data_IF_857424104981
#
_entry.id   IF_857424104981
#
_cell.length_a   1.000
_cell.length_b   1.000
_cell.length_c   1.000
_cell.angle_alpha   90.00
_cell.angle_beta   90.00
_cell.angle_gamma   90.00
#
_symmetry.space_group_name_H-M   'P 1'
#
loop_
_entity.id
_entity.type
_entity.pdbx_description
1 polymer ?
#
# COMPACT_ATOMS: atom_id res chain seq x y z
N UNK A 1 6.06 6.51 -15.51
CA UNK A 1 4.44 6.12 -15.24
C UNK A 1 4.11 4.88 -16.29
N UNK A 2 4.50 5.92 -17.25
CA UNK A 2 3.79 4.67 -18.59
C UNK A 2 4.57 3.46 -18.97
N UNK A 3 6.35 3.64 -18.53
CA UNK A 3 6.62 2.16 -18.87
C UNK A 3 6.64 1.51 -17.26
N UNK A 4 6.25 1.62 -16.31
CA UNK A 4 5.69 0.97 -15.23
C UNK A 4 4.72 0.24 -15.57
N UNK A 5 3.62 0.77 -15.85
CA UNK A 5 2.59 0.33 -16.77
C UNK A 5 2.55 -1.09 -17.19
N UNK A 6 3.79 -0.25 -18.49
CA UNK A 6 3.67 -1.20 -19.58
C UNK A 6 4.78 -2.73 -19.20
N UNK A 7 5.38 -2.50 -18.23
CA UNK A 7 6.49 -3.62 -17.67
C UNK A 7 5.26 -4.36 -16.48
N UNK A 8 4.08 -4.09 -16.15
CA UNK A 8 3.40 -4.56 -14.89
C UNK A 8 2.26 -5.23 -16.00
N UNK A 9 2.17 -4.97 -16.86
CA UNK A 9 1.04 -5.52 -18.32
C UNK A 9 1.70 -7.07 -18.88
N UNK A 10 3.07 -6.47 -19.25
CA UNK A 10 4.44 -7.46 -20.00
C UNK A 10 4.34 -8.54 -19.00
N UNK A 11 4.76 -8.18 -18.30
CA UNK A 11 4.91 -9.24 -17.27
C UNK A 11 4.02 -10.31 -16.11
N UNK A 12 2.57 -9.40 -16.40
CA UNK A 12 1.53 -10.68 -16.46
C UNK A 12 0.99 -10.94 -17.54
N UNK A 13 0.85 -10.67 -18.97
CA UNK A 13 1.13 -11.27 -19.96
C UNK A 13 2.16 -12.60 -19.85
N UNK A 14 3.24 -12.22 -19.61
CA UNK A 14 4.78 -13.36 -19.54
C UNK A 14 4.42 -14.54 -18.39
N UNK A 15 3.67 -13.92 -17.82
CA UNK A 15 2.88 -15.82 -16.57
C UNK A 15 2.00 -16.07 -17.15
N UNK A 16 1.10 -15.44 -18.14
CA UNK A 16 -0.55 -16.23 -18.48
C UNK A 16 0.42 -17.04 -19.55
N UNK A 17 1.42 -16.35 -20.07
CA UNK A 17 1.99 -17.57 -21.25
C UNK A 17 2.53 -18.85 -20.85
N UNK A 18 3.34 -18.57 -19.61
CA UNK A 18 4.16 -19.50 -18.96
C UNK A 18 3.14 -20.43 -18.78
N UNK A 19 2.15 -19.92 -17.89
CA UNK A 19 0.79 -20.59 -17.54
C UNK A 19 0.56 -21.99 -18.07
N UNK A 20 -0.24 -21.22 -19.51
CA UNK A 20 -0.23 -22.10 -20.59
C UNK A 20 0.56 -22.83 -21.01
N UNK A 21 1.80 -22.47 -21.27
CA UNK A 21 2.54 -23.29 -22.28
C UNK A 21 3.09 -24.44 -21.15
N UNK A 22 2.97 -24.65 -20.08
CA UNK A 22 3.28 -25.57 -18.83
C UNK A 22 2.63 -26.42 -18.20
N UNK A 23 1.09 -25.72 -18.60
CA UNK A 23 -0.04 -26.08 -18.18
C UNK A 23 -0.31 -26.56 -16.61
N UNK A 24 0.05 -24.70 -16.24
CA UNK A 24 -0.15 -24.96 -15.07
C UNK A 24 -1.45 -24.19 -14.66
N UNK A 25 -2.10 -24.94 -13.25
CA UNK A 25 -3.73 -24.08 -13.01
C UNK A 25 -3.61 -23.35 -12.29
N UNK A 26 -2.38 -23.01 -11.68
CA UNK A 26 -2.61 -21.63 -10.54
C UNK A 26 -3.09 -20.53 -11.50
N UNK A 27 -3.95 -19.96 -10.13
CA UNK A 27 -4.68 -18.90 -10.71
C UNK A 27 -3.71 -17.34 -10.67
N UNK A 28 -3.99 -16.71 -11.71
CA UNK A 28 -3.11 -15.21 -11.30
C UNK A 28 -4.03 -13.65 -11.27
N UNK A 29 -4.01 -13.36 -9.86
CA UNK A 29 -4.51 -12.05 -9.57
C UNK A 29 -3.57 -11.19 -9.80
N UNK A 30 -4.16 -9.68 -10.20
CA UNK A 30 -3.26 -8.77 -10.75
C UNK A 30 -3.43 -7.52 -9.30
N UNK A 31 -2.90 -7.53 -8.64
CA UNK A 31 -3.19 -5.96 -7.38
C UNK A 31 -1.77 -5.02 -7.53
N UNK A 32 -2.56 -4.12 -7.16
CA UNK A 32 -2.07 -2.22 -7.04
C UNK A 32 -2.73 -1.43 -7.99
N UNK A 33 -1.75 -0.19 -8.70
CA UNK A 33 -2.23 0.87 -9.23
C UNK A 33 -2.85 0.45 -11.07
N UNK A 34 -2.39 -0.28 -11.06
CA UNK A 34 -3.25 -0.76 -12.07
C UNK A 34 -4.21 -1.52 -12.38
N UNK A 35 -5.06 -2.12 -11.74
CA UNK A 35 -6.79 -2.24 -11.50
C UNK A 35 -7.21 -0.72 -11.12
N UNK A 36 -6.28 -0.44 -10.06
CA UNK A 36 -6.73 0.68 -9.38
C UNK A 36 -7.24 2.07 -10.87
N UNK A 37 -6.00 2.08 -11.50
CA UNK A 37 -6.43 3.03 -12.91
C UNK A 37 -7.48 2.60 -13.99
N UNK A 38 -7.48 1.48 -14.17
CA UNK A 38 -8.20 1.10 -15.00
C UNK A 38 -9.87 0.23 -15.11
N UNK A 39 -9.55 -0.09 -14.11
CA UNK A 39 -10.89 -0.90 -13.65
C UNK A 39 -10.78 -2.04 -15.08
N UNK A 40 -12.45 -2.25 -14.95
CA UNK A 40 -13.25 -2.86 -15.86
C UNK A 40 -12.66 -3.02 -16.93
N UNK A 41 -11.93 -1.90 -17.39
CA UNK A 41 -11.50 -2.06 -19.10
C UNK A 41 -9.99 -2.99 -18.53
N UNK A 42 -9.18 -2.98 -18.32
CA UNK A 42 -8.52 -3.59 -18.04
C UNK A 42 -8.82 -5.09 -17.70
N UNK A 43 -9.87 -5.35 -16.68
CA UNK A 43 -10.21 -7.31 -16.59
C UNK A 43 -11.28 -7.70 -18.00
N UNK A 44 -11.57 -6.68 -18.88
CA UNK A 44 -11.79 -7.27 -19.98
C UNK A 44 -10.55 -7.22 -21.19
N UNK A 45 -9.52 -6.64 -20.58
CA UNK A 45 -8.67 -6.95 -21.96
C UNK A 45 -7.90 -7.97 -21.36
N UNK A 46 -7.65 -8.53 -20.53
CA UNK A 46 -6.95 -9.81 -19.59
C UNK A 46 -7.74 -10.60 -19.19
N UNK A 47 -8.42 -11.46 -19.43
CA UNK A 47 -10.07 -12.51 -19.37
C UNK A 47 -8.82 -13.76 -18.99
N UNK A 48 -7.43 -13.66 -18.73
CA UNK A 48 -6.93 -15.02 -17.98
C UNK A 48 -6.67 -14.68 -16.81
N UNK A 49 -6.82 -13.78 -16.17
CA UNK A 49 -6.21 -12.65 -14.68
C UNK A 49 -8.02 -13.25 -13.80
N UNK A 50 -7.36 -14.20 -12.99
CA UNK A 50 -8.63 -14.59 -11.99
C UNK A 50 -9.37 -13.51 -11.10
N UNK A 51 -8.26 -12.71 -10.52
CA UNK A 51 -8.89 -11.23 -9.93
C UNK A 51 -8.25 -10.10 -10.09
N UNK A 52 -8.90 -9.25 -9.73
CA UNK A 52 -8.09 -7.37 -10.11
C UNK A 52 -8.42 -7.40 -8.44
N UNK A 53 -7.63 -6.78 -7.91
CA UNK A 53 -7.36 -5.85 -6.68
C UNK A 53 -6.81 -4.70 -6.52
N UNK A 54 -7.70 -3.50 -6.61
CA UNK A 54 -7.16 -1.92 -6.73
C UNK A 54 -6.30 -2.01 -5.43
N UNK A 55 -5.14 -1.24 -5.30
CA UNK A 55 -4.85 -0.77 -4.31
C UNK A 55 -5.31 0.30 -3.08
N UNK A 56 -6.85 0.57 -3.50
CA UNK A 56 -7.44 0.77 -2.43
C UNK A 56 -8.34 0.06 -1.64
N UNK A 57 -8.07 -1.32 -2.11
CA UNK A 57 -8.60 -2.21 -1.38
C UNK A 57 -7.77 -3.77 -1.02
N UNK A 58 -6.59 -3.43 -0.89
CA UNK A 58 -5.32 -4.13 -0.50
C UNK A 58 -5.71 -4.57 0.90
N UNK A 59 -6.65 -4.61 1.64
CA UNK A 59 -7.35 -5.36 2.63
C UNK A 59 -8.21 -6.60 2.40
N UNK A 60 -8.87 -6.64 1.01
CA UNK A 60 -9.41 -7.21 0.64
C UNK A 60 -8.60 -8.80 -0.15
N UNK A 61 -7.83 -8.33 -0.25
CA UNK A 61 -6.65 -9.35 -0.65
C UNK A 61 -6.71 -11.14 -0.49
N UNK A 62 -6.72 -10.95 0.95
CA UNK A 62 -7.03 -12.15 1.27
C UNK A 62 -9.01 -13.15 1.37
N UNK A 63 -9.55 -12.39 1.13
CA UNK A 63 -10.59 -12.99 0.98
C UNK A 63 -10.95 -13.21 -0.41
N UNK A 64 -10.40 -12.35 -1.97
CA UNK A 64 -9.97 -12.53 -3.27
C UNK A 64 -9.36 -13.77 -3.40
N UNK A 65 -8.14 -13.93 -2.44
CA UNK A 65 -7.44 -15.27 -2.49
C UNK A 65 -8.17 -16.46 -2.16
N UNK A 66 -8.99 -16.33 -1.29
CA UNK A 66 -10.17 -17.67 -0.52
C UNK A 66 -10.84 -18.06 -1.84
N UNK A 67 -11.72 -16.72 -2.18
CA UNK A 67 -12.82 -16.97 -3.42
C UNK A 67 -11.93 -17.77 -4.86
N UNK A 68 -10.76 -17.39 -4.82
CA UNK A 68 -10.24 -17.65 -6.22
C UNK A 68 -9.91 -19.06 -6.32
N UNK A 69 -9.35 -19.72 -4.97
CA UNK A 69 -8.83 -20.47 -4.98
C UNK A 69 -9.53 -21.36 -4.56
N UNK A 70 -10.72 -21.24 -4.09
CA UNK A 70 -11.70 -21.91 -3.62
C UNK A 70 -11.88 -22.63 -2.46
N UNK A 71 -11.27 -21.83 -1.97
CA UNK A 71 -11.24 -22.05 -0.17
C UNK A 71 -11.68 -21.47 0.82
N UNK A 72 -12.85 -22.46 1.74
CA UNK A 72 -13.30 -22.17 2.62
C UNK A 72 -13.16 -20.90 3.87
N UNK A 73 -13.84 -19.99 3.96
CA UNK A 73 -13.94 -18.90 4.96
C UNK A 73 -13.17 -19.56 6.38
N UNK A 74 -11.74 -18.88 6.55
CA UNK A 74 -11.26 -19.25 7.52
C UNK A 74 -12.18 -18.62 8.74
N UNK A 75 -12.38 -19.11 9.88
CA UNK A 75 -13.24 -18.30 10.80
C UNK A 75 -11.76 -17.90 11.58
N UNK A 76 -10.98 -17.75 11.57
CA UNK A 76 -9.62 -17.45 12.57
C UNK A 76 -9.67 -15.98 12.19
N UNK A 77 -9.47 -15.09 13.14
CA UNK A 77 -9.14 -13.73 13.05
C UNK A 77 -7.66 -13.45 12.59
N UNK A 78 -7.27 -13.15 11.57
CA UNK A 78 -6.29 -12.83 10.82
C UNK A 78 -4.80 -12.40 11.93
N UNK A 79 -3.56 -13.29 11.96
CA UNK A 79 -3.01 -13.09 13.23
C UNK A 79 -2.53 -11.64 12.73
N UNK A 80 -2.56 -10.70 13.90
CA UNK A 80 -2.33 -9.56 14.16
C UNK A 80 -0.80 -9.60 12.91
N UNK A 81 -0.52 -8.55 11.71
CA UNK A 81 0.42 -8.81 10.55
C UNK A 81 1.71 -7.76 11.44
N UNK A 82 2.59 -9.40 12.04
CA UNK A 82 4.08 -8.64 12.53
C UNK A 82 4.92 -8.30 11.37
N UNK A 83 5.32 -7.43 11.55
CA UNK A 83 6.31 -6.72 10.41
C UNK A 83 7.53 -7.21 11.31
N UNK A 84 8.19 -8.50 10.51
CA UNK A 84 9.33 -9.11 10.83
C UNK A 84 10.44 -8.24 10.08
N UNK A 85 10.87 -7.21 11.23
CA UNK A 85 11.79 -6.06 10.97
C UNK A 85 13.11 -6.57 10.49
N UNK A 86 13.52 -6.85 9.93
CA UNK A 86 14.81 -7.32 9.88
C UNK A 86 15.76 -6.10 9.65
N UNK A 87 15.16 -5.10 9.08
CA UNK A 87 15.88 -3.92 8.78
C UNK A 87 15.97 -2.65 9.43
N UNK A 88 17.52 -1.68 9.40
CA UNK A 88 17.52 -1.02 10.61
C UNK A 88 16.50 0.29 10.26
N UNK A 89 16.37 0.76 9.34
CA UNK A 89 15.07 0.98 8.94
C UNK A 89 13.62 0.61 8.69
N UNK A 90 12.52 1.53 8.83
CA UNK A 90 11.15 1.10 8.15
C UNK A 90 10.39 2.60 7.20
N UNK A 91 9.66 2.60 6.61
CA UNK A 91 8.94 3.06 5.94
C UNK A 91 7.40 2.97 6.75
N UNK A 92 6.97 4.37 7.34
CA UNK A 92 5.64 5.24 7.86
C UNK A 92 5.08 5.55 7.25
N UNK A 93 3.58 5.03 6.08
CA UNK A 93 2.84 6.21 5.39
C UNK A 93 2.20 7.27 6.80
N UNK A 94 2.14 8.43 6.10
CA UNK A 94 1.56 8.99 7.04
C UNK A 94 -0.13 9.41 6.55
N UNK A 95 -0.02 9.80 5.09
CA UNK A 95 -1.18 10.20 3.93
C UNK A 95 -1.32 9.18 3.44
N UNK A 96 -1.98 9.60 2.31
CA UNK A 96 -2.77 8.34 1.21
C UNK A 96 -3.48 9.82 -0.03
N UNK A 97 -3.82 9.21 -1.26
CA UNK A 97 -4.28 10.19 -2.43
C UNK A 97 -3.05 11.59 -2.26
N UNK A 98 -3.92 12.13 -3.05
CA UNK A 98 -3.05 13.27 -3.92
C UNK A 98 -4.49 14.71 -4.23
N UNK A 99 -4.54 15.45 -3.88
CA UNK A 99 -5.49 16.59 -4.49
C UNK A 99 -4.99 17.65 -5.15
N UNK A 100 -3.88 17.46 -5.72
CA UNK A 100 -2.98 18.69 -6.75
C UNK A 100 -3.38 18.17 -8.09
N UNK A 101 -4.01 17.40 -8.28
CA UNK A 101 -3.95 17.26 -10.23
C UNK A 101 -3.44 18.01 -10.79
N UNK A 102 -1.74 17.84 -10.51
CA UNK A 102 -0.91 17.79 -11.75
C UNK A 102 -1.22 16.96 -13.18
N UNK A 103 -1.18 18.27 -14.25
CA UNK A 103 -1.48 18.26 -15.46
C UNK A 103 -0.70 16.55 -16.09
N UNK A 104 0.48 16.23 -15.43
CA UNK A 104 0.97 15.23 -15.50
C UNK A 104 0.74 13.91 -14.93
N UNK A 105 0.28 14.10 -13.93
CA UNK A 105 0.22 12.76 -12.76
C UNK A 105 -1.31 12.39 -12.57
N UNK A 106 -0.98 10.89 -12.40
CA UNK A 106 -2.10 10.08 -12.25
C UNK A 106 -2.72 9.73 -11.14
N UNK A 107 -1.72 9.78 -10.22
CA UNK A 107 -1.83 10.05 -8.32
C UNK A 107 -3.49 10.03 -8.21
N UNK A 108 -4.34 11.26 -8.25
CA UNK A 108 -5.61 11.43 -7.70
C UNK A 108 -6.65 10.55 -8.68
N UNK A 109 -5.97 9.77 -9.78
CA UNK A 109 -6.68 8.90 -10.35
C UNK A 109 -6.69 7.59 -10.13
N UNK A 110 -5.61 6.84 -9.26
CA UNK A 110 -5.23 5.39 -8.61
C UNK A 110 -5.51 6.01 -7.26
N UNK A 111 -5.03 6.50 -6.42
CA UNK A 111 -5.07 6.81 -5.15
C UNK A 111 -6.29 7.44 -4.73
N UNK A 112 -6.81 8.64 -5.44
CA UNK A 112 -7.83 9.20 -5.08
C UNK A 112 -7.42 10.29 -4.59
N UNK A 113 -8.53 11.17 -3.50
CA UNK A 113 -8.91 12.40 -3.27
C UNK A 113 -7.41 12.01 -1.95
N UNK A 114 -7.34 13.35 -1.14
CA UNK A 114 -6.17 13.14 -0.12
C UNK A 114 -6.86 12.72 1.01
N UNK A 115 -6.14 12.08 2.13
CA UNK A 115 -6.26 11.80 3.71
C UNK A 115 -5.35 11.73 4.14
N UNK A 116 -5.00 12.43 4.91
CA UNK A 116 -3.77 11.96 6.48
C UNK A 116 -4.45 10.85 6.97
N UNK A 117 -3.24 10.03 8.00
CA UNK A 117 -3.81 8.75 9.01
C UNK A 117 -3.91 9.65 10.16
N UNK A 118 -4.74 9.25 11.31
CA UNK A 118 -4.83 9.79 12.54
C UNK A 118 -3.17 9.79 13.34
N UNK A 119 -3.28 10.78 14.11
CA UNK A 119 -1.73 11.07 14.28
C UNK A 119 -1.14 9.82 15.89
N UNK A 120 -2.22 8.98 16.51
CA UNK A 120 -2.27 8.06 17.10
C UNK A 120 -1.95 6.83 16.57
N UNK A 121 -2.09 6.68 15.86
CA UNK A 121 -2.31 5.10 14.90
C UNK A 121 -0.92 5.40 14.38
N UNK A 122 -0.23 6.15 13.51
CA UNK A 122 1.13 6.57 13.18
C UNK A 122 2.23 6.14 14.24
N UNK A 123 1.84 7.20 15.26
CA UNK A 123 2.92 7.23 16.61
C UNK A 123 3.15 5.63 17.39
N UNK A 124 2.03 4.92 17.52
CA UNK A 124 1.12 3.32 17.81
C UNK A 124 2.14 2.35 16.55
N UNK A 125 2.14 2.94 15.48
CA UNK A 125 3.32 1.89 14.52
C UNK A 125 4.15 2.50 14.44
N UNK A 126 4.91 3.38 14.78
CA UNK A 126 6.36 4.09 15.18
C UNK A 126 6.81 3.06 16.44
N UNK A 127 6.11 3.16 17.49
CA UNK A 127 6.85 2.17 18.99
C UNK A 127 6.49 0.78 18.58
N UNK A 128 5.75 0.71 17.95
CA UNK A 128 6.19 -0.97 17.50
C UNK A 128 7.45 -1.38 17.01
N UNK A 129 7.34 -0.72 16.26
CA UNK A 129 8.54 -0.61 15.22
C UNK A 129 9.88 -0.26 15.79
N UNK A 130 9.97 0.89 16.87
CA UNK A 130 11.17 0.65 17.55
C UNK A 130 11.48 -0.50 18.52
N UNK A 131 10.29 -1.08 19.31
CA UNK A 131 10.25 -2.14 19.94
C UNK A 131 10.99 -3.27 19.10
N UNK A 132 10.55 -3.44 17.70
CA UNK A 132 11.24 -4.46 16.76
C UNK A 132 12.75 -4.40 16.28
N UNK A 133 13.32 -3.02 16.76
CA UNK A 133 14.75 -3.11 16.35
C UNK A 133 14.95 -1.66 15.42
N UNK A 134 13.76 -1.18 14.52
CA UNK A 134 14.06 -0.44 13.83
C UNK A 134 14.73 1.11 14.90
N UNK A 135 15.41 1.48 13.74
CA UNK A 135 16.28 2.80 14.37
C UNK A 135 15.82 4.30 13.61
N UNK A 136 15.45 4.03 12.74
CA UNK A 136 15.25 4.92 11.22
C UNK A 136 14.11 4.96 10.93
N UNK A 137 13.26 5.86 10.89
CA UNK A 137 12.06 5.98 10.33
C UNK A 137 12.06 7.17 9.08
N UNK A 138 11.42 6.37 8.68
CA UNK A 138 11.10 7.40 6.69
C UNK A 138 9.77 7.87 6.76
N UNK A 139 9.06 8.90 7.31
CA UNK A 139 7.49 9.43 6.70
C UNK A 139 7.35 9.53 5.08
N UNK A 140 6.57 8.52 4.75
CA UNK A 140 6.25 8.51 3.48
C UNK A 140 4.56 8.90 3.21
N UNK A 141 4.15 9.34 1.96
CA UNK A 141 2.95 9.42 1.40
C UNK A 141 3.38 10.27 -0.44
N UNK A 142 2.23 10.61 -0.64
CA UNK A 142 2.05 11.49 -1.77
C UNK A 142 1.77 12.67 -2.16
N UNK A 143 1.50 13.48 -0.53
CA UNK A 143 1.86 15.00 -0.13
C UNK A 143 1.75 14.56 1.07
N UNK A 144 3.16 14.66 1.76
CA UNK A 144 3.51 15.00 2.85
C UNK A 144 3.20 16.36 3.42
N UNK A 145 3.49 17.12 2.92
CA UNK A 145 3.60 18.61 3.27
C UNK A 145 2.41 19.05 3.95
N UNK A 146 1.15 18.53 3.34
CA UNK A 146 -0.13 19.03 3.83
C UNK A 146 -0.71 18.09 5.28
N UNK A 147 0.15 17.19 5.40
CA UNK A 147 -0.56 16.04 6.44
C UNK A 147 -1.27 17.08 7.50
N UNK A 148 -2.42 16.35 7.57
CA UNK A 148 -2.94 17.14 9.46
C UNK A 148 -3.90 18.23 8.83
N UNK A 149 -3.90 18.50 7.22
CA UNK A 149 -4.82 19.97 7.55
C UNK A 149 -6.05 19.28 6.99
N UNK A 150 -6.47 17.92 7.27
CA UNK A 150 -8.01 17.64 6.68
C UNK A 150 -8.53 17.12 8.05
N UNK A 151 -7.47 16.70 9.06
CA UNK A 151 -7.55 16.26 10.77
C UNK A 151 -7.95 17.23 11.72
N UNK A 152 -9.03 16.85 12.56
CA UNK A 152 -8.91 17.95 13.63
C UNK A 152 -8.31 18.74 13.98
N UNK A 153 -8.29 19.26 14.82
CA UNK A 153 -7.55 20.63 15.81
C UNK A 153 -6.54 21.31 14.69
N UNK A 154 -4.94 22.34 15.37
CA UNK A 154 -3.88 22.48 14.83
C UNK A 154 -2.60 21.80 14.63
N UNK A 155 -3.08 20.19 14.42
CA UNK A 155 -1.52 19.38 13.90
C UNK A 155 -1.42 19.93 12.41
N UNK A 156 0.43 19.69 12.31
CA UNK A 156 0.67 19.46 11.06
C UNK A 156 1.79 19.00 10.85
N UNK A 157 2.49 18.21 9.72
CA UNK A 157 3.54 17.66 9.79
C UNK A 157 4.97 18.66 10.71
N UNK A 158 4.98 19.92 10.61
CA UNK A 158 5.85 19.84 11.84
C UNK A 158 5.58 19.16 13.28
N UNK A 159 4.55 19.26 13.79
CA UNK A 159 4.09 18.80 14.98
C UNK A 159 4.45 17.50 15.14
N UNK A 160 4.12 16.64 13.63
CA UNK A 160 3.93 15.02 13.84
C UNK A 160 5.28 14.46 13.61
N UNK A 161 6.38 15.76 12.95
CA UNK A 161 7.80 15.12 13.28
C UNK A 161 8.20 15.21 14.19
N UNK A 162 7.85 15.99 14.92
CA UNK A 162 8.33 16.40 16.54
C UNK A 162 7.89 15.57 17.66
N UNK A 163 6.40 14.84 17.40
CA UNK A 163 6.03 13.55 17.88
C UNK A 163 6.85 12.47 17.45
N UNK A 164 6.89 12.32 16.50
CA UNK A 164 7.76 11.15 15.92
C UNK A 164 9.40 10.95 16.50
N UNK A 165 10.31 11.89 16.27
CA UNK A 165 11.38 12.62 16.91
C UNK A 165 11.57 12.31 18.57
N UNK A 166 10.55 12.41 19.42
CA UNK A 166 10.19 12.31 20.71
C UNK A 166 10.74 10.38 20.69
N UNK A 167 9.64 9.54 20.39
CA UNK A 167 9.19 8.77 19.94
C UNK A 167 10.75 7.60 19.99
N UNK A 168 11.82 8.30 18.57
CA UNK A 168 12.53 7.79 18.09
C UNK A 168 13.66 8.13 19.00
N UNK A 169 14.56 9.31 19.71
CA UNK A 169 15.25 9.60 20.26
C UNK A 169 15.88 8.72 21.60
N UNK A 170 14.42 7.96 22.47
CA UNK A 170 15.07 7.01 23.73
C UNK A 170 15.62 5.71 22.83
N UNK A 171 15.57 5.56 21.77
CA UNK A 171 16.20 4.44 21.06
C UNK A 171 17.36 4.71 20.79
N UNK A 172 17.75 5.78 20.28
CA UNK A 172 19.30 6.59 19.55
C UNK A 172 19.19 6.38 18.20
N UNK A 173 18.00 6.26 17.60
CA UNK A 173 17.78 6.62 16.45
C UNK A 173 17.02 8.04 15.72
N UNK A 174 16.54 8.31 14.43
CA UNK A 174 16.17 9.41 13.84
C UNK A 174 15.12 9.27 12.54
N UNK A 175 14.30 10.18 12.05
CA UNK A 175 13.42 10.50 11.38
C UNK A 175 13.98 11.49 10.31
#
# INVERSE_FOLDING_TARGET
LMSAVEEGIETTLSFVAEKLENGITCPIVMAGCIPARYGDEIEHEMPDVAAFVPCKREDEICSVLKRVLGMEECTQEAPEVVRTVQAAFAYVKISDGCDRFCSFCAIPYIRGRYFSREADVILSEVRHLLEGGVREIVLIGQDTGIWGHDLPGDHNLAWLLQAVAQEVRPYGGWV
#
